data_IF_355829999481
#
_entry.id   IF_355829999481
#
_cell.length_a   1.000
_cell.length_b   1.000
_cell.length_c   1.000
_cell.angle_alpha   90.00
_cell.angle_beta   90.00
_cell.angle_gamma   90.00
#
_symmetry.space_group_name_H-M   'P 1'
#
loop_
_entity.id
_entity.type
_entity.pdbx_description
1 polymer ?
#
# COMPACT_ATOMS: atom_id res chain seq x y z
N UNK A 1 -17.15 -26.29 -20.72
CA UNK A 1 -16.88 -27.23 -19.82
C UNK A 1 -15.88 -25.91 -18.15
N UNK A 2 -16.80 -25.76 -17.50
CA UNK A 2 -16.14 -25.29 -16.28
C UNK A 2 -15.50 -25.94 -15.22
N UNK A 3 -13.82 -26.18 -15.57
CA UNK A 3 -13.29 -26.59 -14.38
C UNK A 3 -13.73 -26.61 -13.54
N UNK A 4 -14.13 -28.14 -12.73
CA UNK A 4 -14.47 -27.82 -11.17
C UNK A 4 -12.99 -27.36 -10.23
N UNK A 5 -12.89 -25.65 -9.65
CA UNK A 5 -12.14 -25.72 -8.80
C UNK A 5 -12.11 -26.05 -7.60
N UNK A 6 -11.03 -27.14 -7.81
CA UNK A 6 -10.30 -28.30 -5.98
C UNK A 6 -11.02 -26.99 -5.31
N UNK A 7 -11.74 -26.81 -4.06
CA UNK A 7 -11.95 -26.18 -2.98
C UNK A 7 -10.32 -25.94 -2.29
N UNK A 8 -9.52 -25.09 -2.16
CA UNK A 8 -8.38 -24.97 -1.97
C UNK A 8 -8.47 -25.16 -0.32
N UNK A 9 -8.33 -26.53 -0.15
CA UNK A 9 -7.80 -26.54 1.66
C UNK A 9 -6.59 -26.45 1.57
N UNK A 10 -6.63 -25.69 2.89
CA UNK A 10 -5.13 -24.68 3.61
C UNK A 10 -4.35 -25.80 3.64
N UNK A 11 -3.24 -26.11 2.65
CA UNK A 11 -2.32 -26.74 3.09
C UNK A 11 -1.30 -26.32 4.45
N UNK A 12 -1.44 -27.13 5.09
CA UNK A 12 -0.68 -27.76 6.45
C UNK A 12 0.41 -27.46 6.30
N UNK A 13 1.46 -27.10 5.11
CA UNK A 13 2.88 -26.84 5.04
C UNK A 13 3.26 -25.49 5.21
N UNK A 14 4.31 -25.54 5.74
CA UNK A 14 5.17 -24.14 5.82
C UNK A 14 4.69 -22.73 4.69
N UNK A 15 4.86 -21.81 5.70
CA UNK A 15 4.22 -20.78 4.88
C UNK A 15 6.01 -19.67 4.96
N UNK A 16 6.48 -19.49 3.20
CA UNK A 16 7.47 -18.77 3.12
C UNK A 16 7.31 -17.10 3.61
N UNK A 17 7.87 -16.31 4.40
CA UNK A 17 7.73 -15.42 4.33
C UNK A 17 8.76 -14.49 3.88
N UNK A 18 8.75 -13.53 3.16
CA UNK A 18 9.53 -12.62 1.91
C UNK A 18 9.51 -11.77 1.24
N UNK A 19 10.26 -10.38 1.34
CA UNK A 19 10.44 -9.58 0.16
C UNK A 19 10.50 -10.29 -0.93
N UNK A 20 10.34 -9.64 -2.01
CA UNK A 20 10.63 -10.15 -3.20
C UNK A 20 11.69 -9.90 -3.77
N UNK A 21 12.90 -8.84 -2.94
CA UNK A 21 14.08 -9.15 -3.14
C UNK A 21 15.29 -9.65 -1.92
N UNK A 22 14.54 -10.37 -1.12
CA UNK A 22 14.98 -10.29 0.35
C UNK A 22 16.03 -12.10 0.00
N UNK A 23 15.83 -12.86 -0.73
CA UNK A 23 16.72 -13.72 -1.33
C UNK A 23 17.18 -14.30 -2.62
N UNK A 24 17.80 -12.66 -3.03
CA UNK A 24 17.99 -12.59 -4.29
C UNK A 24 18.20 -10.64 -4.78
N UNK A 25 17.84 -10.36 -5.98
CA UNK A 25 17.57 -9.17 -6.20
C UNK A 25 15.52 -8.93 -6.82
N UNK A 26 15.14 -10.01 -7.31
CA UNK A 26 13.85 -10.27 -7.92
C UNK A 26 12.90 -10.92 -7.28
N UNK A 27 11.71 -11.46 -7.45
CA UNK A 27 10.84 -12.86 -7.37
C UNK A 27 11.60 -14.34 -8.07
N UNK A 28 11.82 -13.71 -9.27
CA UNK A 28 12.74 -14.78 -10.45
C UNK A 28 13.79 -15.11 -9.23
N UNK A 29 14.71 -14.90 -8.67
CA UNK A 29 15.61 -15.91 -7.48
C UNK A 29 14.75 -16.76 -7.07
N UNK A 30 13.69 -15.94 -5.96
CA UNK A 30 12.65 -17.38 -5.51
C UNK A 30 12.15 -18.16 -5.80
N UNK A 31 11.80 -18.06 -7.45
CA UNK A 31 11.12 -18.97 -7.75
C UNK A 31 12.09 -19.94 -8.24
N UNK A 32 13.62 -19.54 -8.13
CA UNK A 32 14.73 -20.52 -8.83
C UNK A 32 14.65 -21.14 -7.61
N UNK A 33 15.09 -20.81 -6.08
CA UNK A 33 15.19 -21.22 -4.93
C UNK A 33 14.23 -22.80 -4.93
N UNK A 34 12.60 -21.79 -5.15
CA UNK A 34 11.33 -22.89 -4.56
C UNK A 34 11.61 -24.33 -5.87
N UNK A 35 12.14 -23.78 -7.08
CA UNK A 35 12.15 -25.04 -8.15
C UNK A 35 13.28 -26.01 -7.42
N UNK A 36 14.45 -25.71 -6.99
CA UNK A 36 15.67 -26.34 -7.01
C UNK A 36 15.87 -26.71 -5.06
N UNK A 37 16.40 -25.91 -4.15
CA UNK A 37 16.97 -26.29 -3.17
C UNK A 37 15.92 -26.74 -1.77
N UNK A 38 14.29 -26.04 -2.41
CA UNK A 38 13.68 -25.46 -1.27
C UNK A 38 12.04 -26.34 -1.95
N UNK A 39 12.22 -27.24 -2.99
CA UNK A 39 11.74 -28.03 -3.67
C UNK A 39 10.51 -28.63 -2.73
N UNK A 40 9.20 -28.17 -2.79
CA UNK A 40 8.52 -29.37 -1.98
C UNK A 40 8.37 -28.48 -0.57
N UNK A 41 9.41 -27.69 -0.19
CA UNK A 41 9.28 -27.15 1.51
C UNK A 41 8.24 -26.67 1.88
N UNK A 42 7.31 -25.77 0.88
CA UNK A 42 6.55 -24.28 1.89
C UNK A 42 5.41 -24.86 0.27
N UNK A 43 4.30 -24.97 1.31
CA UNK A 43 2.83 -25.33 0.30
C UNK A 43 2.27 -23.50 0.11
N UNK A 44 2.94 -22.59 0.74
CA UNK A 44 2.19 -21.01 0.72
C UNK A 44 3.18 -20.18 0.75
N UNK A 45 3.40 -19.28 0.05
CA UNK A 45 4.27 -17.67 -0.38
C UNK A 45 3.54 -16.37 0.44
N UNK A 46 3.87 -15.66 1.18
CA UNK A 46 3.20 -14.38 1.84
C UNK A 46 4.92 -13.73 1.43
N UNK A 47 4.19 -13.03 -0.07
CA UNK A 47 5.21 -12.15 -0.50
C UNK A 47 4.52 -10.70 -0.02
N UNK A 48 6.12 -10.13 0.69
CA UNK A 48 5.38 -8.93 2.00
C UNK A 48 6.12 -7.37 0.86
N UNK A 49 5.61 -6.73 1.17
CA UNK A 49 3.97 -6.57 1.55
C UNK A 49 3.23 -7.44 0.42
N UNK A 50 3.64 -6.96 -1.05
CA UNK A 50 3.11 -7.05 -2.28
C UNK A 50 4.33 -7.32 -3.21
N UNK A 51 3.88 -7.06 -4.43
CA UNK A 51 4.74 -7.07 -6.19
C UNK A 51 4.10 -5.45 -6.57
N UNK A 52 3.65 -4.83 -5.84
CA UNK A 52 2.81 -3.76 -6.81
C UNK A 52 3.66 -2.40 -7.05
N UNK A 53 3.70 -1.50 -7.88
CA UNK A 53 4.25 -0.32 -7.69
C UNK A 53 3.81 0.48 -6.39
N UNK A 54 5.21 0.63 -6.01
CA UNK A 54 5.64 1.75 -4.97
C UNK A 54 6.52 2.74 -4.74
N UNK A 55 6.24 3.71 -3.73
CA UNK A 55 7.54 4.62 -4.08
C UNK A 55 8.68 4.59 -2.46
N UNK A 56 7.77 4.58 -1.49
CA UNK A 56 8.76 4.41 -0.29
C UNK A 56 8.12 2.92 0.17
N UNK A 57 8.79 2.62 1.95
CA UNK A 57 8.70 2.06 2.22
C UNK A 57 8.33 0.26 1.62
N UNK A 58 9.43 0.26 0.85
CA UNK A 58 9.47 -1.25 0.41
C UNK A 58 7.61 -1.51 0.44
N UNK A 59 7.03 -1.20 -0.54
CA UNK A 59 5.49 -2.02 -0.72
C UNK A 59 4.84 -1.62 0.11
N UNK A 60 4.74 -0.49 1.24
CA UNK A 60 3.71 0.05 1.81
C UNK A 60 3.06 1.06 0.68
N UNK A 61 3.70 1.79 0.40
CA UNK A 61 2.96 2.85 -0.14
C UNK A 61 2.90 2.72 -1.22
N UNK A 62 1.74 2.86 -1.81
CA UNK A 62 1.19 2.28 -2.96
C UNK A 62 1.05 3.35 -4.15
N UNK A 63 1.81 3.23 -4.95
CA UNK A 63 1.20 3.87 -6.16
C UNK A 63 0.08 3.88 -7.01
N UNK A 64 0.29 2.31 -7.55
CA UNK A 64 -0.70 1.58 -8.23
C UNK A 64 -0.77 0.08 -8.11
N UNK A 65 -1.61 -0.33 -8.40
CA UNK A 65 -1.89 -2.25 -8.33
C UNK A 65 -1.33 -2.70 -9.63
N UNK A 66 -0.89 -2.23 -10.55
CA UNK A 66 0.52 -2.92 -11.68
C UNK A 66 1.60 -3.39 -10.96
N UNK A 67 1.72 -4.26 -11.51
CA UNK A 67 3.38 -5.17 -10.96
C UNK A 67 4.45 -4.34 -11.31
N UNK A 68 5.08 -4.31 -10.51
CA UNK A 68 6.59 -3.75 -10.06
C UNK A 68 7.55 -4.56 -10.82
N UNK A 69 7.70 -4.26 -12.05
CA UNK A 69 8.45 -4.80 -13.09
C UNK A 69 9.84 -4.82 -12.99
N UNK A 70 10.64 -4.00 -12.16
CA UNK A 70 11.70 -4.21 -11.32
C UNK A 70 11.76 -5.47 -10.23
N UNK A 71 11.01 -5.79 -9.19
CA UNK A 71 11.08 -6.98 -8.77
C UNK A 71 10.12 -8.16 -9.19
N UNK A 72 9.28 -8.35 -9.79
CA UNK A 72 8.68 -9.24 -10.16
C UNK A 72 7.83 -9.11 -11.40
N UNK A 73 7.85 -10.57 -12.54
CA UNK A 73 7.21 -10.43 -13.74
C UNK A 73 6.04 -11.15 -13.05
N UNK A 74 5.03 -11.23 -13.97
CA UNK A 74 3.96 -12.26 -14.22
C UNK A 74 4.03 -13.89 -14.46
N UNK A 75 5.88 -14.03 -15.27
CA UNK A 75 5.90 -15.09 -15.13
C UNK A 75 6.44 -15.84 -14.28
N UNK A 76 7.31 -15.09 -13.18
CA UNK A 76 7.43 -15.71 -11.66
C UNK A 76 6.55 -15.92 -11.13
N UNK A 77 5.60 -15.18 -11.19
CA UNK A 77 4.18 -15.63 -10.04
C UNK A 77 3.75 -16.62 -10.59
N UNK A 78 3.40 -16.95 -12.20
CA UNK A 78 3.45 -18.44 -12.81
C UNK A 78 3.87 -19.52 -12.69
N UNK A 79 5.37 -19.27 -12.84
CA UNK A 79 6.75 -20.66 -11.90
C UNK A 79 5.97 -20.93 -10.48
N UNK A 80 6.08 -19.89 -9.33
CA UNK A 80 5.69 -20.57 -8.36
C UNK A 80 4.30 -21.07 -7.81
N UNK A 81 3.41 -20.42 -8.84
CA UNK A 81 1.69 -21.11 -8.91
C UNK A 81 2.25 -22.93 -9.47
N UNK A 82 2.74 -22.65 -10.44
CA UNK A 82 2.94 -24.22 -11.33
C UNK A 82 3.28 -25.44 -10.16
N UNK A 83 4.24 -24.46 -8.72
CA UNK A 83 4.93 -25.45 -7.86
C UNK A 83 3.91 -26.11 -6.74
N UNK A 84 2.46 -25.47 -7.30
CA UNK A 84 0.81 -25.81 -5.93
C UNK A 84 1.35 -24.64 -4.79
N UNK A 85 2.30 -23.51 -5.12
CA UNK A 85 2.29 -23.00 -3.93
C UNK A 85 1.29 -21.84 -3.90
N UNK A 86 0.38 -21.50 -2.88
CA UNK A 86 -0.30 -20.80 -2.85
C UNK A 86 0.41 -18.92 -2.13
N UNK A 87 -0.16 -18.10 -3.23
CA UNK A 87 0.54 -17.05 -2.91
C UNK A 87 -0.64 -15.97 -1.84
N UNK A 88 0.02 -15.10 -1.18
CA UNK A 88 -0.47 -14.73 -0.27
C UNK A 88 0.29 -13.15 -0.47
N UNK A 89 -0.73 -11.80 -0.54
CA UNK A 89 0.19 -10.71 -0.91
C UNK A 89 -0.94 -9.82 0.52
N UNK A 90 -0.30 -9.04 0.49
CA UNK A 90 -1.41 -7.38 1.12
C UNK A 90 -2.19 -7.06 0.31
N UNK A 91 -3.14 -6.27 0.37
CA UNK A 91 -3.47 -5.08 -0.49
C UNK A 91 -4.32 -4.13 0.43
N UNK A 92 -3.30 -2.85 0.38
CA UNK A 92 -3.48 -1.71 0.47
C UNK A 92 -4.41 -0.90 0.59
N UNK A 93 -5.61 -0.84 1.63
CA UNK A 93 -6.91 -0.12 0.88
C UNK A 93 -7.01 1.31 1.47
N UNK A 94 -6.06 1.57 3.07
CA UNK A 94 -6.19 2.70 3.66
C UNK A 94 -5.62 3.95 3.66
N UNK A 95 -4.17 3.62 2.55
CA UNK A 95 -3.43 4.92 2.21
C UNK A 95 -2.79 4.80 1.10
N UNK A 96 -2.33 5.65 0.08
CA UNK A 96 -1.97 5.73 -1.32
C UNK A 96 -0.72 6.86 -0.99
N UNK A 97 0.18 6.12 -1.77
CA UNK A 97 1.15 7.63 -2.63
C UNK A 97 0.54 8.70 -2.72
N UNK A 98 1.32 9.70 -3.01
CA UNK A 98 1.59 11.01 -3.16
C UNK A 98 1.35 10.78 -4.84
N UNK A 99 2.27 10.35 -5.16
CA UNK A 99 2.43 9.64 -6.37
C UNK A 99 1.63 9.12 -7.31
N UNK A 100 0.39 8.57 -6.38
CA UNK A 100 -1.08 8.08 -6.75
C UNK A 100 -1.67 8.56 -8.07
N UNK A 101 -2.30 8.17 -8.80
CA UNK A 101 -2.89 8.76 -10.09
C UNK A 101 -3.99 9.21 -9.43
N UNK A 102 -4.75 9.28 -9.20
CA UNK A 102 -5.76 9.55 -7.65
C UNK A 102 -5.32 10.96 -6.91
N UNK A 103 -3.92 10.67 -6.31
CA UNK A 103 -3.66 12.18 -5.76
C UNK A 103 -2.99 13.27 -6.82
N UNK A 104 -2.57 12.35 -7.85
CA UNK A 104 -1.63 13.67 -9.03
C UNK A 104 -3.03 14.45 -9.69
N UNK A 105 -3.67 13.24 -10.08
CA UNK A 105 -5.40 14.18 -10.41
C UNK A 105 -5.43 15.43 -9.28
N UNK A 106 -5.60 15.04 -8.47
CA UNK A 106 -6.07 15.92 -7.45
C UNK A 106 -5.28 16.97 -7.12
N UNK A 107 -4.45 16.80 -7.34
CA UNK A 107 -3.06 18.13 -7.44
C UNK A 107 -3.46 19.00 -8.65
N UNK A 108 -3.77 18.38 -9.79
CA UNK A 108 -4.03 18.71 -11.14
C UNK A 108 -5.29 20.12 -11.07
N UNK A 109 -5.98 19.12 -10.73
CA UNK A 109 -7.57 19.84 -10.90
C UNK A 109 -8.09 20.00 -9.99
N UNK A 110 -7.50 20.17 -8.61
CA UNK A 110 -8.08 20.63 -7.51
C UNK A 110 -10.02 19.80 -6.73
N UNK A 111 -10.99 21.39 -6.95
CA UNK A 111 -11.79 21.10 -6.36
C UNK A 111 -12.69 20.41 -7.60
N UNK A 112 -12.27 20.28 -8.93
CA UNK A 112 -12.71 19.68 -10.41
C UNK A 112 -12.42 17.80 -10.17
N UNK A 113 -11.36 17.67 -9.57
CA UNK A 113 -11.08 16.35 -9.67
C UNK A 113 -12.05 15.56 -9.21
N UNK A 114 -12.15 14.67 -9.84
CA UNK A 114 -13.14 13.51 -9.14
C UNK A 114 -12.98 13.06 -7.87
N UNK A 115 -11.32 12.94 -8.00
CA UNK A 115 -11.08 11.97 -6.62
C UNK A 115 -11.07 13.04 -4.98
N UNK A 116 -11.42 14.51 -5.81
CA UNK A 116 -11.35 15.23 -4.36
C UNK A 116 -11.88 15.29 -3.00
N UNK A 117 -12.59 13.90 -3.11
CA UNK A 117 -13.52 13.10 -1.63
C UNK A 117 -12.67 12.08 -1.58
N UNK A 118 -11.51 11.37 -2.10
CA UNK A 118 -10.90 10.68 -2.05
C UNK A 118 -9.99 10.28 -0.84
N UNK A 119 -9.22 11.56 -0.44
CA UNK A 119 -8.19 12.03 0.72
C UNK A 119 -9.25 12.45 1.36
N UNK A 120 -8.79 12.19 2.92
CA UNK A 120 -9.00 12.87 4.03
C UNK A 120 -8.25 14.42 4.26
N UNK A 121 -9.66 15.22 3.69
CA UNK A 121 -9.46 16.79 3.98
C UNK A 121 -9.12 17.06 5.29
N UNK A 122 -7.73 17.26 6.04
CA UNK A 122 -7.58 17.05 7.41
C UNK A 122 -8.99 18.07 8.19
N UNK A 123 -9.04 19.28 7.70
CA UNK A 123 -9.83 20.35 8.18
C UNK A 123 -11.13 20.51 8.01
N UNK A 124 -11.67 19.35 6.98
CA UNK A 124 -13.33 18.75 6.58
C UNK A 124 -13.23 18.43 7.87
N UNK A 125 -12.53 17.41 8.13
CA UNK A 125 -12.87 15.94 8.66
C UNK A 125 -12.70 16.91 10.61
N UNK A 126 -12.14 17.67 11.17
CA UNK A 126 -11.67 18.03 12.43
C UNK A 126 -12.86 19.15 12.66
N UNK A 127 -13.54 19.87 11.22
CA UNK A 127 -14.73 21.20 11.95
C UNK A 127 -15.36 20.58 12.89
N UNK A 128 -15.02 21.67 13.91
CA UNK A 128 -16.26 22.08 15.05
C UNK A 128 -14.99 20.45 16.04
N UNK A 129 -13.90 20.57 16.06
CA UNK A 129 -13.48 19.32 17.08
C UNK A 129 -11.98 20.14 17.16
N UNK A 130 -11.64 21.30 16.93
CA UNK A 130 -10.24 21.72 17.36
C UNK A 130 -10.33 23.49 16.95
N UNK A 131 -9.19 24.23 17.23
CA UNK A 131 -9.00 25.55 17.13
C UNK A 131 -8.17 25.68 15.82
N UNK A 132 -8.66 26.60 14.86
CA UNK A 132 -7.76 26.43 13.54
C UNK A 132 -6.32 27.44 13.85
N UNK A 133 -5.30 26.89 13.11
CA UNK A 133 -3.75 27.11 13.75
C UNK A 133 -3.41 28.44 12.81
N UNK A 134 -2.16 29.29 12.62
CA UNK A 134 -2.04 29.96 11.76
C UNK A 134 -1.48 29.48 10.50
N UNK A 135 -1.00 28.25 10.90
CA UNK A 135 -0.30 27.11 10.00
C UNK A 135 -1.25 26.94 8.81
N UNK A 136 -2.63 27.55 8.96
CA UNK A 136 -4.27 26.59 8.06
C UNK A 136 -4.50 25.55 8.48
N UNK A 137 -4.35 24.56 10.02
CA UNK A 137 -4.86 23.43 9.85
C UNK A 137 -5.18 23.24 11.10
N UNK A 138 -6.34 22.27 11.51
CA UNK A 138 -7.15 22.73 12.82
C UNK A 138 -6.55 21.76 13.48
N UNK A 139 -5.73 22.66 15.00
CA UNK A 139 -5.29 21.61 16.18
C UNK A 139 -6.47 21.26 16.90
N UNK A 140 -6.65 19.61 16.55
CA UNK A 140 -8.01 19.00 17.61
C UNK A 140 -7.96 19.45 19.16
N UNK A 141 -8.52 18.94 20.18
CA UNK A 141 -8.41 19.20 21.25
C UNK A 141 -8.20 17.98 22.00
N UNK A 142 -7.57 18.45 23.16
CA UNK A 142 -6.66 16.90 23.92
C UNK A 142 -7.38 15.66 23.50
N UNK A 143 -9.00 15.67 24.12
CA UNK A 143 -9.59 15.10 24.13
C UNK A 143 -9.40 13.90 22.33
N UNK A 144 -9.47 14.25 21.65
CA UNK A 144 -9.39 13.83 20.21
C UNK A 144 -8.06 13.00 20.15
N UNK A 145 -6.60 14.21 20.46
CA UNK A 145 -5.71 13.37 20.27
C UNK A 145 -5.39 12.00 21.09
N UNK A 146 -5.52 12.02 22.40
CA UNK A 146 -5.62 10.74 22.87
C UNK A 146 -6.18 9.61 22.19
N UNK A 147 -7.10 9.92 21.54
CA UNK A 147 -7.49 8.73 20.63
C UNK A 147 -6.74 8.37 19.70
N UNK A 148 -5.69 9.09 19.34
CA UNK A 148 -5.13 8.49 17.88
C UNK A 148 -3.78 8.27 17.76
N UNK A 149 -3.52 7.49 17.13
CA UNK A 149 -1.98 6.90 17.13
C UNK A 149 -1.27 7.62 16.03
N UNK A 150 -0.10 8.00 16.70
CA UNK A 150 0.93 8.98 16.01
C UNK A 150 2.51 7.65 15.33
N UNK A 151 2.42 7.52 14.20
CA UNK A 151 3.58 7.01 14.16
C UNK A 151 5.05 7.87 14.17
N UNK A 152 5.09 8.77 14.43
CA UNK A 152 5.70 10.11 14.09
C UNK A 152 5.17 11.10 15.39
N UNK A 153 6.46 12.06 15.90
CA UNK A 153 6.07 13.21 16.65
C UNK A 153 5.15 13.94 15.58
N UNK A 154 4.50 14.99 16.56
CA UNK A 154 3.34 16.06 15.67
C UNK A 154 2.28 15.50 15.03
N UNK A 155 1.22 16.48 14.65
CA UNK A 155 -0.02 15.74 13.45
C UNK A 155 0.38 15.08 12.29
N UNK A 156 -0.14 14.48 11.96
CA UNK A 156 -0.05 13.56 11.00
C UNK A 156 -0.97 14.33 9.86
N UNK A 157 -0.05 15.58 9.19
CA UNK A 157 -0.90 16.73 8.54
C UNK A 157 0.38 16.19 7.29
N UNK A 158 0.22 16.88 5.64
CA UNK A 158 0.30 16.89 4.55
C UNK A 158 -0.11 18.17 4.31
N UNK A 159 0.55 19.04 4.45
CA UNK A 159 0.19 20.86 3.52
C UNK A 159 0.70 20.56 1.82
N UNK A 160 -0.76 20.85 1.49
CA UNK A 160 -0.59 20.52 -0.02
C UNK A 160 -1.08 21.59 -0.83
N UNK A 161 -0.26 22.52 -1.51
CA UNK A 161 -0.07 23.41 -2.35
C UNK A 161 -1.60 23.37 -3.70
N UNK A 162 -2.77 23.63 -3.77
CA UNK A 162 -3.45 23.77 -4.82
C UNK A 162 -3.07 24.22 -6.05
N UNK A 163 -4.05 23.93 -7.27
CA UNK A 163 -3.82 24.82 -8.39
C UNK A 163 -4.44 25.79 -8.16
N UNK A 164 -5.16 26.85 -7.53
CA UNK A 164 -6.22 27.80 -7.06
C UNK A 164 -4.78 29.16 -6.08
N UNK A 165 -3.76 27.93 -5.73
CA UNK A 165 -2.51 28.86 -4.80
C UNK A 165 -2.83 28.83 -3.57
N UNK A 166 -4.14 28.00 -3.12
CA UNK A 166 -4.16 28.02 -1.51
C UNK A 166 -3.50 26.60 -1.13
N UNK A 167 -3.57 26.51 0.41
CA UNK A 167 -3.26 25.29 1.03
C UNK A 167 -3.74 24.54 1.81
N UNK A 168 -3.88 23.56 1.63
CA UNK A 168 -4.97 22.47 2.53
C UNK A 168 -4.23 21.71 3.05
N UNK A 169 -4.50 21.55 4.55
CA UNK A 169 -4.09 19.53 5.11
C UNK A 169 -4.56 18.59 4.93
N UNK A 170 -3.91 17.23 4.44
CA UNK A 170 -4.29 16.13 4.21
C UNK A 170 -4.16 15.11 5.33
N UNK A 171 -4.69 14.63 5.48
CA UNK A 171 -4.47 13.09 6.62
C UNK A 171 -3.04 12.47 5.48
N UNK A 172 -1.80 12.69 6.68
CA UNK A 172 -0.67 11.63 6.07
C UNK A 172 -0.23 10.28 6.97
N UNK A 173 -0.18 9.64 6.76
CA UNK A 173 0.14 8.37 7.69
C UNK A 173 1.17 8.04 7.88
N UNK A 174 2.66 8.45 7.14
CA UNK A 174 3.60 8.72 7.35
C UNK A 174 4.55 10.04 7.33
#
# INVERSE_FOLDING_TARGET
MVANAKKDELSLTPMLNAYPDSLGGTLSDIADLLESSCKDAFGAFYILPSVFNTDLDRGFSVVDYSLNELLATPQDLERIRALGIQLKLDFILNHASVLSPQFQDLLKNGEMSKYKDFFIDWNAFWAGCGEMMPGGYIQPTPEYLHKMFFRKPGLPILMVRMPDGTEKPYWNTF
#
